data_IF_705442360494
#
_entry.id   IF_705442360494
#
_cell.length_a   1.000
_cell.length_b   1.000
_cell.length_c   1.000
_cell.angle_alpha   90.00
_cell.angle_beta   90.00
_cell.angle_gamma   90.00
#
_symmetry.space_group_name_H-M   'P 1'
#
loop_
_entity.id
_entity.type
_entity.pdbx_description
1 polymer ?
#
# COMPACT_ATOMS: atom_id res chain seq x y z
N UNK A 1 -11.90 7.88 53.19
CA UNK A 1 -11.02 8.19 51.99
C UNK A 1 -11.40 7.82 50.98
N UNK A 2 -12.12 7.67 49.64
CA UNK A 2 -12.82 7.50 48.33
C UNK A 2 -12.12 7.58 47.25
N UNK A 3 -10.85 6.99 46.95
CA UNK A 3 -10.17 7.20 45.91
C UNK A 3 -10.74 7.61 44.43
N UNK A 4 -11.64 8.91 44.06
CA UNK A 4 -12.10 8.64 43.00
C UNK A 4 -11.48 8.27 42.05
N UNK A 5 -11.30 7.21 41.46
CA UNK A 5 -10.58 6.89 40.06
C UNK A 5 -11.61 7.69 38.77
N UNK A 6 -11.03 8.78 38.56
CA UNK A 6 -11.33 9.51 37.17
C UNK A 6 -10.84 8.39 36.06
N UNK A 7 -11.57 7.44 35.37
CA UNK A 7 -11.16 6.73 34.22
C UNK A 7 -11.50 7.80 33.50
N UNK A 8 -10.63 8.24 32.73
CA UNK A 8 -10.48 9.34 31.57
C UNK A 8 -10.52 8.39 30.53
N UNK A 9 -11.96 8.51 30.45
CA UNK A 9 -12.27 8.00 28.91
C UNK A 9 -12.22 8.64 27.83
N UNK A 10 -11.41 8.23 26.92
CA UNK A 10 -11.57 9.19 25.81
C UNK A 10 -12.89 9.11 25.29
N UNK A 11 -13.92 10.18 24.53
CA UNK A 11 -15.06 9.69 24.07
C UNK A 11 -14.42 8.85 22.63
N UNK A 12 -15.19 7.77 22.15
CA UNK A 12 -15.14 6.79 21.25
C UNK A 12 -14.97 7.37 19.90
N UNK A 13 -15.62 8.59 19.60
CA UNK A 13 -15.38 9.44 18.15
C UNK A 13 -13.96 9.76 18.09
N UNK A 14 -12.81 10.04 18.90
CA UNK A 14 -11.85 10.55 19.08
C UNK A 14 -10.87 9.00 18.89
N UNK A 15 -11.02 8.20 19.83
CA UNK A 15 -9.94 6.86 19.49
C UNK A 15 -10.53 6.60 17.79
N UNK A 16 -11.57 6.38 17.29
CA UNK A 16 -11.61 6.26 15.84
C UNK A 16 -11.46 7.47 14.65
N UNK A 17 -11.47 8.67 15.01
CA UNK A 17 -10.64 9.51 14.49
C UNK A 17 -9.34 9.37 14.61
N UNK A 18 -8.46 9.42 15.45
CA UNK A 18 -7.38 9.00 15.42
C UNK A 18 -6.98 7.49 15.11
N UNK A 19 -7.55 6.50 14.57
CA UNK A 19 -6.83 5.19 13.92
C UNK A 19 -7.62 5.52 13.09
N UNK A 20 -8.21 6.50 12.02
CA UNK A 20 -8.68 7.14 10.83
C UNK A 20 -7.13 7.43 10.41
N UNK A 21 -6.97 8.58 11.07
CA UNK A 21 -5.37 9.63 10.85
C UNK A 21 -4.21 8.85 11.11
N UNK A 22 -4.02 7.57 11.70
CA UNK A 22 -2.69 6.68 11.41
C UNK A 22 -3.00 5.95 10.08
N UNK A 23 -4.02 5.03 10.06
CA UNK A 23 -4.68 3.97 8.59
C UNK A 23 -3.93 5.04 7.61
N UNK A 24 -4.83 6.16 7.28
CA UNK A 24 -3.97 7.32 6.19
C UNK A 24 -3.19 7.31 6.10
N UNK A 25 -2.03 7.65 7.09
CA UNK A 25 -0.67 7.76 7.26
C UNK A 25 0.02 7.06 6.48
N UNK A 26 -0.47 5.61 7.22
CA UNK A 26 0.84 4.62 6.67
C UNK A 26 0.02 3.68 5.65
N UNK A 27 -1.13 4.34 4.81
CA UNK A 27 -1.61 3.49 3.97
C UNK A 27 -1.28 4.35 2.58
N UNK A 28 -0.39 5.01 2.62
CA UNK A 28 -0.41 5.93 1.30
C UNK A 28 1.40 5.46 0.58
N UNK A 29 1.71 4.39 0.83
CA UNK A 29 3.19 3.47 0.05
C UNK A 29 2.46 2.63 -0.93
N UNK A 30 2.76 2.10 -1.95
CA UNK A 30 2.67 0.75 -2.66
C UNK A 30 3.58 0.30 -3.02
N UNK A 31 4.26 -0.96 -2.65
CA UNK A 31 5.51 -1.58 -3.40
C UNK A 31 4.48 -2.69 -3.97
N UNK A 32 4.86 -2.69 -5.71
CA UNK A 32 4.80 -3.74 -6.35
C UNK A 32 6.27 -4.54 -6.73
N UNK A 33 6.45 -5.99 -6.60
CA UNK A 33 7.67 -6.54 -7.07
C UNK A 33 7.31 -7.57 -7.88
N UNK A 34 7.38 -7.83 -8.95
CA UNK A 34 6.87 -8.74 -9.95
C UNK A 34 8.65 -9.55 -10.13
N UNK A 35 8.78 -11.14 -9.53
CA UNK A 35 9.51 -11.73 -9.54
C UNK A 35 10.09 -12.63 -10.57
N UNK A 36 11.06 -12.48 -11.88
CA UNK A 36 11.29 -13.71 -13.04
C UNK A 36 12.29 -14.06 -12.90
N UNK A 37 11.40 -15.83 -12.58
CA UNK A 37 12.31 -16.76 -12.44
C UNK A 37 12.61 -17.35 -13.70
N UNK A 38 13.55 -17.91 -14.20
CA UNK A 38 14.19 -18.13 -15.64
C UNK A 38 13.71 -20.00 -15.55
N UNK A 39 13.60 -20.88 -14.09
CA UNK A 39 13.96 -22.31 -13.94
C UNK A 39 12.60 -23.33 -14.77
N UNK A 40 12.88 -24.36 -15.38
CA UNK A 40 12.31 -25.36 -15.34
C UNK A 40 11.47 -25.23 -14.06
N UNK A 41 9.99 -25.62 -13.82
CA UNK A 41 8.96 -26.35 -12.60
C UNK A 41 9.74 -27.31 -12.13
N UNK A 42 10.36 -28.05 -12.36
CA UNK A 42 10.59 -29.45 -11.92
C UNK A 42 11.48 -29.40 -10.44
N UNK A 43 12.16 -28.60 -9.93
CA UNK A 43 13.02 -27.88 -9.46
C UNK A 43 13.23 -26.60 -7.92
N UNK A 44 12.09 -26.88 -7.50
CA UNK A 44 11.09 -25.38 -6.92
C UNK A 44 12.07 -24.97 -5.61
N UNK A 45 13.14 -26.21 -4.67
CA UNK A 45 13.40 -25.78 -3.65
C UNK A 45 15.08 -24.91 -3.56
N UNK A 46 15.23 -24.50 -4.41
CA UNK A 46 16.20 -23.52 -4.42
C UNK A 46 16.58 -22.65 -5.28
N UNK A 47 15.44 -21.72 -5.93
CA UNK A 47 15.78 -20.69 -6.68
C UNK A 47 15.52 -19.02 -6.04
N UNK A 48 16.75 -18.48 -5.47
CA UNK A 48 16.91 -17.23 -5.61
C UNK A 48 16.93 -16.77 -6.73
N UNK A 49 15.94 -16.27 -7.31
CA UNK A 49 15.21 -15.41 -8.24
C UNK A 49 16.22 -14.45 -8.54
N UNK A 50 16.96 -14.36 -9.26
CA UNK A 50 17.86 -12.72 -9.39
C UNK A 50 17.57 -11.10 -10.14
N UNK A 51 16.19 -11.86 -10.73
CA UNK A 51 15.74 -10.58 -11.81
C UNK A 51 14.19 -10.28 -11.21
N UNK A 52 13.82 -8.99 -11.17
CA UNK A 52 12.47 -8.36 -10.89
C UNK A 52 12.26 -7.04 -11.60
N UNK A 53 11.22 -6.62 -11.58
CA UNK A 53 10.51 -5.33 -11.95
C UNK A 53 9.61 -4.54 -10.21
N UNK A 54 10.59 -3.65 -10.14
CA UNK A 54 10.07 -3.37 -8.58
C UNK A 54 9.58 -1.79 -8.87
N UNK A 55 8.23 -1.66 -8.35
CA UNK A 55 7.47 -0.46 -8.73
C UNK A 55 7.55 0.28 -7.39
N UNK A 56 7.99 1.23 -6.81
CA UNK A 56 7.73 2.08 -5.12
C UNK A 56 6.80 3.36 -5.77
N UNK A 57 5.32 3.40 -4.57
CA UNK A 57 4.52 4.41 -4.83
C UNK A 57 4.31 4.98 -4.02
N UNK A 58 4.94 6.67 -3.56
CA UNK A 58 4.00 7.28 -2.07
C UNK A 58 3.67 8.37 -3.03
N UNK A 59 2.27 8.15 -2.29
CA UNK A 59 1.07 8.91 -3.13
C UNK A 59 0.97 10.15 -2.24
N UNK A 60 1.77 10.60 -1.11
CA UNK A 60 1.45 11.86 -0.19
C UNK A 60 2.30 12.51 -0.92
N UNK A 61 3.89 11.84 -1.33
CA UNK A 61 4.73 12.64 -1.80
C UNK A 61 4.84 13.07 -3.46
N UNK A 62 3.65 11.96 -4.14
CA UNK A 62 3.32 11.99 -5.66
C UNK A 62 4.87 11.42 -6.25
N UNK A 63 5.26 10.80 -5.27
CA UNK A 63 6.82 9.82 -6.15
C UNK A 63 6.28 8.48 -6.40
N UNK A 64 6.79 8.53 -8.16
CA UNK A 64 7.09 6.88 -8.49
C UNK A 64 8.17 6.74 -8.80
N UNK A 65 8.73 5.66 -8.17
CA UNK A 65 10.27 4.83 -8.62
C UNK A 65 9.85 3.49 -8.96
N UNK A 66 10.49 3.69 -10.09
CA UNK A 66 11.14 2.07 -10.88
C UNK A 66 12.42 1.53 -10.65
N UNK A 67 12.32 0.39 -10.38
CA UNK A 67 13.66 -0.32 -10.44
C UNK A 67 13.57 -1.80 -11.36
N UNK A 68 14.34 -1.79 -12.17
CA UNK A 68 14.35 -2.48 -13.54
C UNK A 68 15.61 -3.73 -13.71
N UNK A 69 15.52 -4.41 -13.25
CA UNK A 69 17.12 -5.02 -13.44
C UNK A 69 17.47 -5.06 -14.79
N UNK A 70 19.32 -4.81 -15.14
CA UNK A 70 19.51 -4.53 -16.44
C UNK A 70 19.62 -5.44 -17.66
N UNK A 71 19.03 -6.98 -16.76
CA UNK A 71 19.17 -8.09 -17.59
C UNK A 71 17.78 -8.37 -18.31
N UNK A 72 16.87 -7.60 -17.47
CA UNK A 72 15.69 -7.60 -18.54
C UNK A 72 15.26 -5.97 -19.33
N UNK A 73 16.05 -5.20 -19.15
CA UNK A 73 15.58 -3.90 -20.10
C UNK A 73 16.51 -4.58 -21.37
N UNK A 74 15.01 -4.23 -22.07
CA UNK A 74 15.29 -4.31 -24.01
C UNK A 74 15.24 -5.84 -24.47
N UNK A 75 15.25 -7.24 -22.98
CA UNK A 75 14.69 -8.13 -23.46
C UNK A 75 13.24 -8.41 -24.14
N UNK A 76 13.13 -8.90 -25.52
CA UNK A 76 11.76 -9.04 -25.36
C UNK A 76 11.16 -10.28 -25.31
N UNK A 77 11.78 -11.13 -24.75
CA UNK A 77 11.14 -12.40 -23.88
C UNK A 77 10.42 -11.85 -22.50
N UNK A 78 10.93 -10.71 -21.79
CA UNK A 78 9.99 -10.08 -20.89
C UNK A 78 8.72 -9.14 -21.21
N UNK A 79 8.56 -9.05 -21.95
CA UNK A 79 7.88 -7.59 -22.68
C UNK A 79 6.25 -7.64 -22.33
N UNK A 80 6.18 -9.10 -22.34
CA UNK A 80 4.60 -9.18 -21.68
C UNK A 80 4.72 -9.01 -20.21
N UNK A 81 5.45 -9.54 -19.33
CA UNK A 81 5.59 -9.60 -18.14
C UNK A 81 5.96 -8.19 -17.52
N UNK A 82 6.47 -7.45 -18.11
CA UNK A 82 6.89 -5.42 -17.93
C UNK A 82 5.31 -5.15 -18.64
N UNK A 83 4.51 -5.28 -19.10
CA UNK A 83 3.18 -5.00 -19.55
C UNK A 83 1.94 -5.59 -18.24
N UNK A 84 2.28 -6.79 -18.37
CA UNK A 84 1.59 -7.55 -16.99
C UNK A 84 2.06 -6.29 -15.27
N UNK A 85 3.08 -6.27 -15.29
CA UNK A 85 3.68 -5.81 -14.17
C UNK A 85 3.31 -4.34 -13.72
N UNK A 86 3.47 -3.62 -15.12
CA UNK A 86 2.45 -2.18 -15.02
C UNK A 86 1.07 -1.96 -14.93
N UNK A 87 0.17 -3.00 -15.52
CA UNK A 87 -1.26 -3.34 -15.22
C UNK A 87 -1.24 -3.64 -13.80
N UNK A 88 -0.90 -4.51 -13.00
CA UNK A 88 -0.78 -4.54 -12.01
C UNK A 88 -0.78 -3.60 -10.65
N UNK A 89 0.39 -2.67 -10.90
CA UNK A 89 0.98 -1.59 -10.21
C UNK A 89 -0.37 -0.40 -10.56
N UNK A 90 -0.95 0.15 -12.12
CA UNK A 90 -2.03 0.77 -11.88
C UNK A 90 -3.51 0.06 -11.38
N UNK A 91 -3.79 -0.90 -11.34
CA UNK A 91 -4.59 -1.69 -10.57
C UNK A 91 -4.49 -1.23 -9.44
N UNK A 92 -3.28 -1.66 -8.52
CA UNK A 92 -2.87 -1.28 -6.96
C UNK A 92 -2.97 -0.07 -6.36
N UNK A 93 -2.84 1.20 -7.61
CA UNK A 93 -2.66 2.78 -7.47
C UNK A 93 -4.27 3.06 -7.52
N UNK A 94 -5.11 2.79 -8.24
CA UNK A 94 -6.81 2.65 -8.49
C UNK A 94 -7.34 2.32 -7.21
N UNK A 95 -7.02 0.94 -6.65
CA UNK A 95 -7.51 0.60 -5.64
C UNK A 95 -7.07 1.24 -4.19
N UNK A 96 -6.00 1.72 -4.10
CA UNK A 96 -5.27 2.33 -2.99
C UNK A 96 -6.57 3.92 -2.71
N UNK A 97 -6.16 4.39 -3.78
CA UNK A 97 -6.92 6.30 -3.85
C UNK A 97 -8.16 5.95 -3.85
N UNK A 98 -9.20 4.98 -3.94
CA UNK A 98 -10.36 4.88 -3.83
C UNK A 98 -10.55 4.08 -2.11
N UNK A 99 -9.53 3.71 -1.31
CA UNK A 99 -9.66 3.29 -0.02
C UNK A 99 -9.25 4.25 0.62
N UNK A 100 -8.76 5.36 0.14
CA UNK A 100 -8.01 6.52 0.71
C UNK A 100 -9.47 7.43 1.25
N UNK A 101 -9.84 7.58 0.21
CA UNK A 101 -10.96 8.25 -0.19
C UNK A 101 -12.62 7.54 0.49
N UNK A 102 -12.20 6.80 0.66
CA UNK A 102 -13.22 5.91 1.80
C UNK A 102 -12.78 6.51 3.09
N UNK A 103 -11.33 6.44 3.92
CA UNK A 103 -10.89 6.38 4.90
C UNK A 103 -11.69 7.71 5.61
N UNK A 104 -11.19 8.93 4.43
CA UNK A 104 -11.54 10.13 4.27
C UNK A 104 -12.97 10.57 4.70
N UNK A 105 -14.12 10.04 4.19
CA UNK A 105 -15.55 10.12 4.04
C UNK A 105 -15.41 9.61 5.52
N UNK A 106 -15.42 8.41 6.37
CA UNK A 106 -15.05 7.90 7.35
C UNK A 106 -15.06 8.95 8.18
N UNK A 107 -13.72 9.47 8.30
CA UNK A 107 -13.26 10.54 9.15
C UNK A 107 -14.08 11.56 8.88
N UNK A 108 -14.40 12.13 7.92
CA UNK A 108 -15.76 13.46 7.70
C UNK A 108 -16.52 12.87 8.88
N UNK A 109 -17.08 11.86 8.54
CA UNK A 109 -18.56 11.40 9.21
C UNK A 109 -18.36 11.61 10.93
N UNK A 110 -17.12 11.10 11.33
CA UNK A 110 -16.81 11.28 12.87
C UNK A 110 -16.33 12.64 13.23
N UNK A 111 -16.03 13.60 12.34
CA UNK A 111 -15.82 15.06 12.86
C UNK A 111 -17.21 15.67 12.33
N UNK A 112 -17.95 15.03 12.10
CA UNK A 112 -19.18 15.86 11.94
C UNK A 112 -20.43 15.57 12.79
N UNK A 113 -20.23 14.83 13.42
CA UNK A 113 -20.98 13.90 14.51
C UNK A 113 -20.29 14.20 16.08
N UNK A 114 -19.35 14.44 16.01
CA UNK A 114 -19.15 15.42 17.48
C UNK A 114 -19.47 16.92 17.71
N UNK A 115 -19.96 17.68 16.18
CA UNK A 115 -20.32 19.22 16.23
C UNK A 115 -22.18 19.18 16.74
N UNK A 116 -22.61 17.94 17.07
CA UNK A 116 -24.01 17.99 17.57
C UNK A 116 -24.29 17.51 18.68
#
# INVERSE_FOLDING_TARGET
MTSNRRITSKPLAQEIFQALTIAMSEAAEIEVTTYVDSWDLDHLERSASTSRFQTQIDLLKKTVEHEIDLKLIDNPAYGELQRWHIEQVRQRQDSLIKNLASLEQMRQIVLDQDCT
#
